data_IF_117000094733
#
_entry.id   IF_117000094733
#
_cell.length_a   1.000
_cell.length_b   1.000
_cell.length_c   1.000
_cell.angle_alpha   90.00
_cell.angle_beta   90.00
_cell.angle_gamma   90.00
#
_symmetry.space_group_name_H-M   'P 1'
#
loop_
_entity.id
_entity.type
_entity.pdbx_description
1 polymer ?
#
# COMPACT_ATOMS: atom_id res chain seq x y z
N UNK A 1 -28.37 0.58 24.08
CA UNK A 1 -27.16 1.19 23.43
C UNK A 1 -26.88 0.62 22.83
N UNK A 2 -26.28 1.44 21.46
CA UNK A 2 -25.88 0.79 19.98
C UNK A 2 -24.65 1.07 19.90
N UNK A 3 -23.53 -0.10 19.74
CA UNK A 3 -22.17 -0.57 19.90
C UNK A 3 -21.75 0.67 18.46
N UNK A 4 -20.67 1.17 19.24
CA UNK A 4 -19.81 2.02 18.04
C UNK A 4 -19.27 0.73 17.04
N UNK A 5 -18.93 -0.24 17.63
CA UNK A 5 -18.46 -1.28 16.77
C UNK A 5 -19.02 -1.38 15.20
N UNK A 6 -20.85 -1.66 15.62
CA UNK A 6 -21.79 -1.97 14.38
C UNK A 6 -21.63 -0.77 13.82
N UNK A 7 -20.91 0.59 14.04
CA UNK A 7 -21.55 1.74 13.48
C UNK A 7 -19.92 1.73 12.06
N UNK A 8 -19.23 1.07 12.53
CA UNK A 8 -17.78 1.60 11.50
C UNK A 8 -17.32 0.12 10.92
N UNK A 9 -17.95 -0.91 10.69
CA UNK A 9 -17.83 -2.48 10.93
C UNK A 9 -17.47 -2.18 9.13
N UNK A 10 -18.62 -2.02 8.61
CA UNK A 10 -18.52 -1.88 6.92
C UNK A 10 -17.07 -1.28 6.46
N UNK A 11 -16.56 -0.14 6.89
CA UNK A 11 -15.60 0.71 7.14
C UNK A 11 -14.60 -0.33 7.01
N UNK A 12 -14.41 -0.72 8.33
CA UNK A 12 -13.20 -2.11 8.24
C UNK A 12 -13.54 -3.24 7.58
N UNK A 13 -14.21 -3.34 6.63
CA UNK A 13 -14.75 -4.48 5.99
C UNK A 13 -14.15 -4.36 4.87
N UNK A 14 -14.18 -3.22 4.36
CA UNK A 14 -13.73 -2.34 2.95
C UNK A 14 -12.22 -2.38 2.84
N UNK A 15 -11.69 -1.84 3.99
CA UNK A 15 -10.37 -1.71 4.09
C UNK A 15 -9.68 -3.49 3.64
N UNK A 16 -10.20 -4.15 3.75
CA UNK A 16 -10.01 -5.29 3.96
C UNK A 16 -9.89 -6.58 2.21
N UNK A 17 -10.77 -5.93 1.68
CA UNK A 17 -10.82 -6.25 -0.26
C UNK A 17 -9.72 -5.83 -0.93
N UNK A 18 -9.20 -4.30 -0.54
CA UNK A 18 -7.78 -4.12 -1.05
C UNK A 18 -6.73 -5.09 -1.08
N UNK A 19 -6.58 -5.68 0.14
CA UNK A 19 -5.88 -6.91 0.48
C UNK A 19 -5.60 -7.37 -0.37
N UNK A 20 -7.20 -8.22 -0.84
CA UNK A 20 -6.93 -9.20 -1.43
C UNK A 20 -6.37 -9.31 -2.84
N UNK A 21 -6.63 -7.99 -3.37
CA UNK A 21 -6.86 -7.35 -4.72
C UNK A 21 -4.77 -7.43 -4.80
N UNK A 22 -4.12 -6.88 -3.61
CA UNK A 22 -2.92 -7.03 -3.35
C UNK A 22 -1.76 -7.30 -3.13
N UNK A 23 -2.52 -8.70 -3.13
CA UNK A 23 -2.40 -9.94 -2.97
C UNK A 23 -2.00 -10.80 -4.24
N UNK A 24 -3.34 -11.00 -4.98
CA UNK A 24 -3.51 -10.96 -6.28
C UNK A 24 -2.31 -10.52 -7.37
N UNK A 25 -2.43 -9.44 -7.18
CA UNK A 25 -1.60 -8.32 -8.08
C UNK A 25 0.05 -8.67 -8.00
N UNK A 26 0.48 -9.24 -6.88
CA UNK A 26 1.59 -9.68 -6.54
C UNK A 26 1.77 -11.37 -6.65
N UNK A 27 0.93 -12.21 -7.58
CA UNK A 27 0.74 -13.26 -7.19
C UNK A 27 0.97 -14.13 -6.16
N UNK A 28 0.69 -14.02 -5.23
CA UNK A 28 0.87 -14.52 -3.51
C UNK A 28 -0.36 -14.45 -2.69
N UNK A 29 0.09 -15.56 -1.94
CA UNK A 29 -1.16 -15.72 -0.97
C UNK A 29 -0.52 -15.75 0.27
N UNK A 30 -1.87 -15.60 0.79
CA UNK A 30 -1.42 -15.06 2.75
C UNK A 30 -0.21 -15.88 3.41
N UNK A 31 0.13 -17.32 3.30
CA UNK A 31 0.56 -17.76 3.88
C UNK A 31 2.17 -17.65 3.21
N UNK A 32 2.27 -16.99 1.98
CA UNK A 32 3.74 -16.25 1.73
C UNK A 32 4.37 -14.56 2.21
N UNK A 33 3.44 -14.42 2.92
CA UNK A 33 3.62 -13.72 3.70
C UNK A 33 4.22 -13.48 5.32
N UNK A 34 5.61 -13.32 5.14
CA UNK A 34 6.00 -13.42 6.63
C UNK A 34 5.49 -12.23 7.69
N UNK A 35 5.69 -11.34 7.53
CA UNK A 35 5.64 -10.32 8.35
C UNK A 35 4.29 -9.07 7.99
N UNK A 36 3.19 -9.08 9.41
CA UNK A 36 2.31 -8.12 8.84
C UNK A 36 2.61 -6.91 10.29
N UNK A 37 2.74 -5.90 9.40
CA UNK A 37 3.03 -4.19 10.00
C UNK A 37 1.79 -3.96 10.25
N UNK A 38 1.03 -3.00 11.14
CA UNK A 38 0.08 -2.29 11.38
C UNK A 38 0.97 -0.77 11.58
N UNK A 39 0.54 0.26 10.16
CA UNK A 39 0.87 1.66 10.47
C UNK A 39 -0.72 2.54 10.70
N UNK A 40 -0.43 3.76 11.17
CA UNK A 40 -1.24 4.87 11.01
C UNK A 40 -1.94 4.59 12.65
N UNK A 41 -2.28 5.65 13.47
CA UNK A 41 -3.44 5.38 14.38
C UNK A 41 -4.36 4.87 14.40
N UNK A 42 -5.40 5.20 13.17
CA UNK A 42 -6.35 4.00 13.18
C UNK A 42 -6.53 2.71 13.21
N UNK A 43 -5.28 1.94 13.42
CA UNK A 43 -4.87 0.73 13.05
C UNK A 43 -4.99 0.25 14.98
N UNK A 44 -5.07 1.02 15.71
CA UNK A 44 -4.93 1.08 17.17
C UNK A 44 -6.22 0.17 17.84
N UNK A 45 -7.42 0.37 16.67
CA UNK A 45 -8.64 0.10 17.00
C UNK A 45 -8.38 -1.84 17.10
N UNK A 46 -9.00 -2.18 18.71
CA UNK A 46 -9.00 -3.81 18.11
C UNK A 46 -9.58 -4.31 17.45
N UNK A 47 -10.72 -3.93 17.15
CA UNK A 47 -11.11 -4.65 15.59
C UNK A 47 -10.92 -4.65 14.47
N UNK A 48 -9.69 -3.78 14.05
CA UNK A 48 -8.73 -3.77 12.99
C UNK A 48 -7.94 -4.65 12.83
N UNK A 49 -7.22 -4.53 14.33
CA UNK A 49 -6.18 -5.38 14.52
C UNK A 49 -6.78 -7.14 14.12
N UNK A 50 -8.04 -7.35 14.56
CA UNK A 50 -8.66 -8.40 15.05
C UNK A 50 -9.01 -9.02 13.50
N UNK A 51 -9.62 -8.20 12.58
CA UNK A 51 -9.85 -8.46 11.36
C UNK A 51 -8.68 -8.74 10.56
N UNK A 52 -7.71 -7.94 10.69
CA UNK A 52 -6.13 -8.46 9.74
C UNK A 52 -5.42 -9.56 9.93
N UNK A 53 -5.82 -10.21 11.66
CA UNK A 53 -5.10 -10.93 12.19
C UNK A 53 -5.67 -12.34 11.89
N UNK A 54 -7.06 -12.51 11.59
CA UNK A 54 -8.45 -13.26 10.89
C UNK A 54 -7.78 -13.40 9.35
N UNK A 55 -7.29 -12.35 8.75
CA UNK A 55 -7.34 -12.64 7.43
C UNK A 55 -6.17 -12.89 6.68
N UNK A 56 -4.77 -12.87 7.26
CA UNK A 56 -3.39 -12.79 7.39
C UNK A 56 -3.32 -14.15 8.33
N UNK A 57 -4.43 -14.87 9.09
CA UNK A 57 -3.83 -15.71 9.79
C UNK A 57 -2.72 -15.89 10.70
N UNK A 58 -1.94 -14.63 11.24
CA UNK A 58 -1.27 -14.71 11.77
C UNK A 58 -0.89 -12.83 12.28
N UNK A 59 -0.31 -13.03 13.68
CA UNK A 59 -0.60 -12.00 14.93
C UNK A 59 0.06 -10.55 14.15
N UNK A 60 -0.29 -9.30 14.26
CA UNK A 60 0.54 -8.47 13.34
C UNK A 60 1.55 -8.06 14.28
N UNK A 61 2.87 -7.79 13.76
CA UNK A 61 4.31 -7.26 14.75
C UNK A 61 3.76 -6.03 15.52
N UNK A 62 4.56 -6.23 16.75
CA UNK A 62 3.95 -4.87 17.94
C UNK A 62 5.42 -4.25 18.03
N UNK A 63 6.45 -4.42 17.71
CA UNK A 63 7.87 -3.90 18.01
C UNK A 63 7.92 -2.59 17.00
N UNK A 64 6.94 -2.00 15.94
CA UNK A 64 6.89 -1.32 15.37
C UNK A 64 5.68 -0.25 15.67
N UNK A 65 6.18 1.73 16.02
CA UNK A 65 5.74 2.36 16.25
C UNK A 65 4.82 2.61 15.28
N UNK A 66 3.43 2.90 15.10
CA UNK A 66 2.62 2.72 14.09
C UNK A 66 2.91 4.66 13.64
N UNK A 67 2.70 5.18 14.43
CA UNK A 67 2.70 6.50 14.07
C UNK A 67 3.97 7.00 13.88
N UNK A 68 5.00 6.62 14.13
CA UNK A 68 6.33 7.40 13.51
C UNK A 68 7.22 6.63 12.36
N UNK A 69 6.94 5.59 12.60
CA UNK A 69 7.77 4.47 11.28
C UNK A 69 7.33 5.41 9.99
N UNK A 70 6.98 5.69 9.45
CA UNK A 70 6.66 6.87 8.47
C UNK A 70 7.92 8.06 8.11
N UNK A 71 7.46 8.18 9.74
CA UNK A 71 8.63 9.37 9.41
C UNK A 71 9.92 9.10 9.62
N UNK A 72 10.51 8.70 10.15
CA UNK A 72 11.45 7.39 10.01
C UNK A 72 11.95 6.91 8.98
N UNK A 73 11.25 6.63 8.02
CA UNK A 73 11.27 5.84 6.74
C UNK A 73 11.43 7.24 5.95
N UNK A 74 10.85 8.07 6.20
CA UNK A 74 11.29 9.22 4.83
C UNK A 74 12.85 10.17 5.35
N UNK A 75 12.87 9.99 6.87
CA UNK A 75 14.51 10.78 7.40
C UNK A 75 15.66 9.65 6.45
N UNK A 76 15.57 8.04 6.71
CA UNK A 76 16.17 7.14 5.96
C UNK A 76 16.01 7.36 4.41
N UNK A 77 15.40 7.67 3.91
CA UNK A 77 14.94 7.61 1.91
C UNK A 77 15.81 9.22 2.22
N UNK A 78 15.60 10.22 2.57
CA UNK A 78 16.65 11.50 3.01
C UNK A 78 17.96 11.05 2.69
N UNK A 79 18.55 10.39 3.94
CA UNK A 79 19.80 9.53 3.56
C UNK A 79 20.26 8.72 2.89
N UNK A 80 19.67 8.21 2.10
CA UNK A 80 19.71 7.42 1.12
C UNK A 80 20.34 8.76 -0.54
N UNK A 81 19.41 9.53 -0.29
CA UNK A 81 19.63 10.45 -1.55
C UNK A 81 20.84 11.48 -0.92
N UNK A 82 21.50 11.33 0.00
CA UNK A 82 22.64 12.79 0.16
C UNK A 82 23.82 11.56 0.23
N UNK A 83 24.13 10.07 0.06
CA UNK A 83 24.69 9.21 0.20
C UNK A 83 25.43 8.93 1.72
N UNK A 84 24.74 8.96 2.57
CA UNK A 84 24.95 9.06 4.46
C UNK A 84 24.57 7.68 4.31
N UNK A 85 23.50 7.20 3.99
CA UNK A 85 22.71 5.63 3.98
C UNK A 85 23.23 5.30 2.96
N UNK A 86 24.49 4.36 2.99
CA UNK A 86 24.46 3.22 2.09
C UNK A 86 24.20 1.72 2.07
N UNK A 87 23.97 1.17 0.78
CA UNK A 87 23.77 -0.59 0.53
C UNK A 87 22.13 -0.36 0.17
N UNK A 88 21.28 0.28 0.42
CA UNK A 88 20.03 0.41 0.38
C UNK A 88 19.65 0.66 -1.11
N UNK A 89 18.75 -0.35 -1.80
CA UNK A 89 18.16 0.00 -2.86
C UNK A 89 16.56 0.12 -3.04
N UNK A 90 15.73 0.93 -3.06
CA UNK A 90 14.30 0.82 -3.42
C UNK A 90 13.85 1.02 -4.69
N UNK A 91 12.82 0.00 -4.80
CA UNK A 91 12.42 -0.21 -6.29
C UNK A 91 10.83 0.34 -5.97
N UNK A 92 10.46 1.08 -5.83
CA UNK A 92 8.79 1.82 -5.81
C UNK A 92 7.85 1.14 -7.38
N UNK A 93 6.21 1.16 -6.85
CA UNK A 93 5.79 1.32 -8.44
C UNK A 93 4.57 2.58 -8.56
N UNK A 94 4.60 2.36 -9.43
CA UNK A 94 3.55 3.71 -9.81
C UNK A 94 1.96 2.65 -9.30
N UNK A 95 1.50 3.28 -8.61
CA UNK A 95 -0.04 2.89 -8.36
C UNK A 95 -0.96 2.72 -10.14
N UNK A 96 -2.11 2.28 -9.96
CA UNK A 96 -2.67 2.22 -10.95
C UNK A 96 -4.05 3.37 -11.18
N UNK A 97 -3.26 4.37 -12.04
CA UNK A 97 -3.90 5.81 -12.01
C UNK A 97 -5.36 5.67 -12.77
N UNK A 98 -5.95 6.10 -12.26
CA UNK A 98 -7.58 6.82 -13.70
C UNK A 98 -7.15 7.98 -13.86
N UNK A 99 -6.88 7.94 -15.50
CA UNK A 99 -6.22 8.59 -16.23
C UNK A 99 -7.69 9.27 -17.08
N UNK A 100 -7.24 10.31 -17.31
CA UNK A 100 -8.17 11.73 -17.58
C UNK A 100 -8.85 11.24 -18.81
N UNK A 101 -10.15 11.39 -18.75
CA UNK A 101 -11.02 10.16 -20.05
C UNK A 101 -11.06 12.09 -21.22
N UNK A 102 -10.66 11.72 -22.16
CA UNK A 102 -11.19 12.25 -23.30
C UNK A 102 -11.67 11.31 -24.51
N UNK A 103 -13.16 12.21 -25.11
CA UNK A 103 -14.16 11.46 -25.60
C UNK A 103 -13.53 9.86 -26.60
N UNK A 104 -13.86 8.94 -26.43
CA UNK A 104 -14.23 8.00 -27.48
C UNK A 104 -13.06 6.68 -27.75
N UNK A 105 -12.39 6.79 -26.54
CA UNK A 105 -11.58 4.85 -26.85
C UNK A 105 -11.49 4.69 -25.03
N UNK A 106 -11.66 3.48 -24.78
CA UNK A 106 -11.51 2.32 -23.79
C UNK A 106 -10.33 1.53 -24.43
N UNK A 107 -8.99 2.05 -23.70
CA UNK A 107 -8.62 1.21 -23.71
C UNK A 107 -7.68 1.08 -22.01
N UNK A 108 -8.68 0.48 -21.64
CA UNK A 108 -9.08 0.51 -19.86
C UNK A 108 -7.92 -0.92 -19.47
N UNK A 109 -7.21 -1.48 -20.41
CA UNK A 109 -6.07 -2.76 -19.80
C UNK A 109 -4.63 -2.71 -19.94
N UNK A 110 -4.61 -0.84 -20.54
CA UNK A 110 -2.43 -0.78 -20.30
C UNK A 110 -2.83 -0.13 -18.75
N UNK A 111 -3.76 0.65 -18.42
CA UNK A 111 -3.15 0.92 -16.79
C UNK A 111 -3.41 0.33 -15.57
N UNK A 112 -3.72 -0.77 -15.74
CA UNK A 112 -3.95 -2.16 -14.57
C UNK A 112 -2.51 -2.81 -14.33
N UNK A 113 -1.05 -2.95 -15.14
CA UNK A 113 -0.04 -3.42 -14.56
C UNK A 113 0.54 -2.13 -14.17
N UNK A 114 1.14 -2.37 -13.15
CA UNK A 114 1.99 -1.79 -11.69
C UNK A 114 3.32 -1.90 -12.26
N UNK A 115 3.75 -0.67 -13.06
CA UNK A 115 4.91 -0.46 -13.47
C UNK A 115 5.69 -0.12 -12.06
N UNK A 116 6.81 -0.46 -12.40
CA UNK A 116 8.34 0.14 -11.76
C UNK A 116 8.88 1.79 -12.00
N UNK A 117 9.03 2.21 -11.01
CA UNK A 117 9.41 3.98 -11.26
C UNK A 117 11.20 3.52 -11.01
N UNK A 118 11.61 4.86 -11.86
CA UNK A 118 11.00 5.78 -12.75
C UNK A 118 10.79 4.81 -14.15
N UNK A 119 9.15 4.59 -14.62
CA UNK A 119 8.83 4.27 -15.77
C UNK A 119 9.15 5.39 -17.07
N UNK A 120 9.67 4.57 -18.13
CA UNK A 120 10.17 5.34 -19.68
C UNK A 120 9.05 5.09 -20.72
N UNK A 121 7.78 4.95 -20.32
CA UNK A 121 6.39 5.28 -21.05
C UNK A 121 6.78 6.89 -21.44
N UNK A 122 7.63 7.31 -22.14
CA UNK A 122 7.33 8.49 -23.07
C UNK A 122 6.05 8.45 -23.70
N UNK A 123 5.77 9.88 -22.62
CA UNK A 123 4.80 10.76 -23.88
C UNK A 123 5.86 11.44 -24.63
N UNK A 124 5.60 11.50 -25.70
CA UNK A 124 6.58 12.05 -26.68
C UNK A 124 5.88 13.18 -26.84
N UNK A 125 6.79 14.71 -27.27
CA UNK A 125 6.16 15.87 -27.08
C UNK A 125 6.85 16.41 -25.28
N UNK A 126 7.51 16.85 -25.64
CA UNK A 126 8.36 18.48 -25.90
C UNK A 126 9.67 18.45 -25.44
N UNK A 127 10.82 17.97 -26.16
CA UNK A 127 11.86 18.76 -26.24
C UNK A 127 12.41 19.43 -27.17
N UNK A 128 12.07 20.47 -27.59
CA UNK A 128 12.33 21.96 -28.39
C UNK A 128 11.56 23.03 -27.32
#
# INVERSE_FOLDING_TARGET
MRNWKGLVEDLVNRSIEPLKVALQDAGLSVSDIDDVILVGGQTRMPMVQKKVAEFFGKEPRKDVNPDEAVAIGAAVQGGVLTGDVKDVLLLDVTPPVSGYRNHGRCDDDADREKHHYPDQAQPGVLYR
#
